data_IF_073756605613
#
_entry.id   IF_073756605613
#
_cell.length_a   1.000
_cell.length_b   1.000
_cell.length_c   1.000
_cell.angle_alpha   90.00
_cell.angle_beta   90.00
_cell.angle_gamma   90.00
#
_symmetry.space_group_name_H-M   'P 1'
#
loop_
_entity.id
_entity.type
_entity.pdbx_description
1 polymer ?
#
# COMPACT_ATOMS: atom_id res chain seq x y z
N UNK A 1 -19.06 22.90 78.43
CA UNK A 1 -19.12 22.09 77.50
C UNK A 1 -18.67 22.45 76.27
N UNK A 2 -17.75 21.41 75.84
CA UNK A 2 -17.10 22.04 74.48
C UNK A 2 -18.04 20.75 73.40
N UNK A 3 -18.49 22.07 72.40
CA UNK A 3 -19.08 21.12 70.87
C UNK A 3 -18.04 21.21 70.43
N UNK A 4 -17.64 19.73 69.52
CA UNK A 4 -16.82 19.58 68.73
C UNK A 4 -17.63 19.66 67.43
N UNK A 5 -17.34 20.58 66.47
CA UNK A 5 -17.55 20.73 65.22
C UNK A 5 -16.32 19.37 64.27
N UNK A 6 -16.89 18.31 64.05
CA UNK A 6 -16.70 17.76 62.67
C UNK A 6 -17.11 18.09 60.88
N UNK A 7 -15.92 18.25 60.41
CA UNK A 7 -15.83 18.55 58.88
C UNK A 7 -16.21 17.63 58.23
N UNK A 8 -16.63 16.90 57.68
CA UNK A 8 -16.37 15.82 56.47
C UNK A 8 -16.15 16.82 55.23
N UNK A 9 -14.96 15.47 54.74
CA UNK A 9 -13.86 16.31 53.60
C UNK A 9 -14.95 15.29 52.73
N UNK A 10 -15.06 15.90 51.37
CA UNK A 10 -15.32 15.06 50.46
C UNK A 10 -14.61 14.77 49.22
N UNK A 11 -13.78 13.40 49.34
CA UNK A 11 -12.80 13.63 48.21
C UNK A 11 -13.36 13.24 47.14
N UNK A 12 -13.36 14.01 45.63
CA UNK A 12 -13.81 14.14 44.33
C UNK A 12 -13.17 13.00 43.55
N UNK A 13 -13.94 11.56 43.37
CA UNK A 13 -12.75 10.60 42.87
C UNK A 13 -12.94 11.54 40.86
N UNK A 14 -11.93 11.76 40.84
CA UNK A 14 -11.76 12.19 39.08
C UNK A 14 -12.01 10.60 38.03
N UNK A 15 -12.53 10.95 37.41
CA UNK A 15 -12.86 9.58 36.57
C UNK A 15 -12.35 9.89 35.56
N UNK A 16 -10.50 8.95 35.35
CA UNK A 16 -10.26 8.61 34.12
C UNK A 16 -10.60 8.02 33.04
N UNK A 17 -11.61 8.38 32.04
CA UNK A 17 -11.97 7.52 31.08
C UNK A 17 -10.97 6.83 29.92
N UNK A 18 -11.48 5.66 29.60
CA UNK A 18 -10.63 4.54 29.28
C UNK A 18 -10.11 5.40 27.98
N UNK A 19 -8.66 5.53 27.78
CA UNK A 19 -7.97 5.84 26.33
C UNK A 19 -8.17 4.61 25.24
N UNK A 20 -9.56 4.69 24.93
CA UNK A 20 -10.00 3.65 23.78
C UNK A 20 -9.01 3.25 22.31
N UNK A 21 -7.70 2.56 21.85
CA UNK A 21 -6.72 2.90 21.04
C UNK A 21 -8.21 3.20 19.95
N UNK A 22 -8.13 3.88 19.39
CA UNK A 22 -8.88 4.05 17.97
C UNK A 22 -8.78 3.25 16.97
N UNK A 23 -9.17 2.26 16.33
CA UNK A 23 -8.92 1.54 15.11
C UNK A 23 -9.23 2.12 14.44
N UNK A 24 -7.30 2.25 13.60
CA UNK A 24 -7.16 2.76 12.69
C UNK A 24 -7.05 1.92 11.60
N UNK A 25 -8.08 1.70 10.63
CA UNK A 25 -8.18 1.16 9.53
C UNK A 25 -7.06 1.58 8.28
N UNK A 26 -5.53 0.80 8.85
CA UNK A 26 -4.90 0.94 7.97
C UNK A 26 -5.44 0.10 6.68
N UNK A 27 -4.96 0.67 5.90
CA UNK A 27 -5.30 0.20 4.13
C UNK A 27 -4.41 -0.92 3.98
N UNK A 28 -5.21 -1.94 3.91
CA UNK A 28 -4.63 -3.37 3.55
C UNK A 28 -4.14 -3.28 2.28
N UNK A 29 -3.03 -4.08 2.20
CA UNK A 29 -2.00 -4.35 1.22
C UNK A 29 -3.21 -5.51 0.19
N UNK A 30 -2.95 -4.85 -1.07
CA UNK A 30 -3.88 -5.86 -1.95
C UNK A 30 -3.34 -6.88 -2.79
N UNK A 31 -3.66 -8.08 -2.89
CA UNK A 31 -2.48 -9.11 -3.54
C UNK A 31 -3.35 -9.83 -4.54
N UNK A 32 -2.95 -9.88 -5.92
CA UNK A 32 -3.54 -10.47 -6.75
C UNK A 32 -2.54 -11.60 -7.68
N UNK A 33 -2.93 -12.59 -8.50
CA UNK A 33 -2.18 -13.71 -8.80
C UNK A 33 -2.81 -13.85 -10.23
N UNK A 34 -3.64 -13.09 -11.07
CA UNK A 34 -3.68 -13.78 -12.76
C UNK A 34 -3.29 -12.97 -12.96
N UNK A 35 -3.60 -13.88 -14.03
CA UNK A 35 -2.42 -12.93 -15.67
C UNK A 35 -2.33 -11.87 -16.12
N UNK A 36 -3.53 -11.60 -15.76
CA UNK A 36 -4.39 -9.79 -16.21
C UNK A 36 -4.51 -8.85 -15.05
N UNK A 37 -4.46 -9.51 -13.90
CA UNK A 37 -5.27 -8.57 -12.77
C UNK A 37 -4.47 -7.31 -12.77
N UNK A 38 -4.81 -6.43 -12.21
CA UNK A 38 -4.29 -4.85 -11.53
C UNK A 38 -4.90 -4.26 -10.58
N UNK A 39 -3.94 -3.50 -10.08
CA UNK A 39 -4.64 -2.39 -8.87
C UNK A 39 -4.43 -1.28 -9.23
N UNK A 40 -5.93 -0.18 -9.07
CA UNK A 40 -5.29 1.15 -8.96
C UNK A 40 -5.30 1.45 -7.92
N UNK A 41 -4.29 2.38 -7.52
CA UNK A 41 -4.23 3.59 -6.38
C UNK A 41 -3.38 4.51 -6.62
N UNK A 42 -4.33 5.36 -6.01
CA UNK A 42 -3.25 6.77 -6.51
C UNK A 42 -3.89 7.03 -7.83
N UNK A 43 -2.86 7.55 -8.86
CA UNK A 43 -2.48 8.01 -10.30
C UNK A 43 -2.04 6.80 -10.97
N UNK A 44 -1.84 5.69 -10.19
CA UNK A 44 -1.38 4.63 -11.08
C UNK A 44 -2.20 3.58 -11.02
N UNK A 45 -1.95 2.85 -11.94
CA UNK A 45 -2.90 1.25 -12.46
C UNK A 45 -1.44 0.05 -12.09
N UNK A 46 -1.17 -0.70 -10.92
CA UNK A 46 -0.14 -1.56 -11.14
C UNK A 46 -0.50 -2.45 -11.77
N UNK A 47 0.19 -3.42 -13.04
CA UNK A 47 -0.33 -4.41 -13.82
C UNK A 47 0.26 -5.97 -13.23
N UNK A 48 -0.52 -7.14 -12.92
CA UNK A 48 0.64 -8.36 -12.74
C UNK A 48 1.22 -8.71 -14.69
N UNK A 49 0.65 -8.70 -15.64
CA UNK A 49 1.18 -8.86 -16.66
C UNK A 49 1.73 -10.01 -17.29
N UNK A 50 1.23 -11.24 -16.95
CA UNK A 50 2.10 -12.48 -17.08
C UNK A 50 2.12 -12.39 -18.86
N UNK A 51 2.05 -11.77 -19.58
CA UNK A 51 1.86 -12.11 -21.34
C UNK A 51 2.52 -12.91 -21.60
N UNK A 52 3.54 -13.61 -20.98
CA UNK A 52 4.58 -14.29 -21.61
C UNK A 52 4.66 -15.56 -20.89
N UNK A 53 3.69 -15.85 -19.80
CA UNK A 53 3.82 -17.39 -19.18
C UNK A 53 3.49 -18.22 -19.72
N UNK A 54 3.04 -18.36 -20.85
CA UNK A 54 2.73 -19.90 -21.73
C UNK A 54 4.37 -20.48 -22.11
N UNK A 55 5.29 -19.84 -22.14
CA UNK A 55 6.77 -20.22 -22.73
C UNK A 55 7.65 -21.05 -21.29
N UNK A 56 7.05 -20.79 -20.04
CA UNK A 56 7.40 -21.97 -19.12
C UNK A 56 6.59 -22.08 -17.98
N UNK A 57 6.89 -22.49 -16.76
CA UNK A 57 6.14 -23.13 -15.65
C UNK A 57 5.96 -22.10 -14.74
N UNK A 58 5.44 -21.75 -13.75
CA UNK A 58 5.58 -21.35 -13.07
C UNK A 58 4.55 -20.10 -12.62
N UNK A 59 4.58 -19.39 -11.26
CA UNK A 59 3.39 -18.88 -11.04
C UNK A 59 4.17 -17.54 -10.68
N UNK A 60 2.86 -16.39 -10.57
CA UNK A 60 3.42 -15.19 -9.97
C UNK A 60 2.37 -14.37 -9.24
N UNK A 61 2.56 -13.30 -8.11
CA UNK A 61 1.52 -12.13 -7.58
C UNK A 61 2.12 -11.61 -7.89
N UNK A 62 1.68 -10.00 -7.71
CA UNK A 62 1.51 -8.63 -7.62
C UNK A 62 0.85 -8.15 -5.98
N UNK A 63 1.80 -7.46 -5.35
CA UNK A 63 1.30 -7.08 -4.23
C UNK A 63 1.21 -5.40 -3.99
N UNK A 64 0.12 -4.32 -3.74
CA UNK A 64 0.29 -3.39 -3.44
C UNK A 64 0.18 -2.88 -2.27
N UNK A 65 0.87 -2.57 -1.30
CA UNK A 65 0.33 -1.75 -0.46
C UNK A 65 0.29 0.14 -0.34
N UNK A 66 0.25 0.39 -1.49
CA UNK A 66 -0.72 1.72 -1.25
C UNK A 66 0.72 3.15 -1.80
N UNK A 67 0.08 3.75 -1.31
CA UNK A 67 1.27 5.10 -1.27
C UNK A 67 1.28 5.69 0.03
N UNK A 68 3.01 5.40 0.23
CA UNK A 68 3.32 6.06 1.63
C UNK A 68 4.43 7.01 1.21
N UNK A 69 4.49 8.33 1.88
CA UNK A 69 4.74 9.45 1.80
C UNK A 69 5.78 9.87 0.12
N UNK A 70 4.63 9.95 -0.69
CA UNK A 70 3.71 10.20 -2.08
C UNK A 70 4.61 9.03 -3.12
N UNK A 71 5.03 8.13 -2.65
CA UNK A 71 5.62 6.93 -3.38
C UNK A 71 4.79 5.80 -3.70
N UNK A 72 4.75 5.31 -4.91
CA UNK A 72 3.90 4.02 -4.14
C UNK A 72 4.83 2.99 -4.30
N UNK A 73 4.46 2.16 -3.34
CA UNK A 73 5.10 1.13 -2.74
C UNK A 73 4.03 -0.44 -2.97
N UNK A 74 5.26 -0.86 -3.65
CA UNK A 74 4.26 -2.56 -4.10
C UNK A 74 5.57 -3.01 -4.41
N UNK A 75 5.28 -4.69 -4.77
CA UNK A 75 6.09 -5.84 -4.52
C UNK A 75 5.92 -6.90 -5.78
N UNK A 76 6.46 -7.83 -6.24
CA UNK A 76 6.23 -9.08 -7.23
C UNK A 76 6.92 -10.17 -6.40
N UNK A 77 6.04 -11.08 -5.87
CA UNK A 77 6.67 -12.52 -6.14
C UNK A 77 6.44 -13.25 -7.09
N UNK A 78 7.61 -14.49 -7.56
CA UNK A 78 7.46 -15.34 -8.76
C UNK A 78 8.43 -16.25 -8.23
N UNK A 79 7.99 -17.51 -9.58
CA UNK A 79 9.11 -18.62 -9.36
C UNK A 79 8.33 -19.08 -10.81
N UNK A 80 9.47 -19.02 -11.69
CA UNK A 80 9.18 -19.47 -13.60
C UNK A 80 10.54 -20.08 -13.43
N UNK A 81 10.14 -21.33 -14.28
CA UNK A 81 11.41 -22.21 -15.43
C UNK A 81 10.75 -22.56 -16.64
N UNK A 82 11.86 -22.67 -17.51
CA UNK A 82 11.38 -23.20 -18.33
C UNK A 82 11.70 -21.76 -20.03
N UNK A 83 11.46 -21.72 -21.17
CA UNK A 83 11.90 -21.05 -21.81
C UNK A 83 12.44 -20.01 -21.85
N UNK A 84 14.29 -20.22 -21.77
CA UNK A 84 15.63 -19.48 -21.17
C UNK A 84 15.58 -18.26 -21.75
N UNK A 85 14.91 -18.38 -23.44
CA UNK A 85 14.88 -17.07 -24.09
C UNK A 85 13.79 -15.74 -24.05
N UNK A 86 12.82 -16.23 -23.26
CA UNK A 86 11.13 -15.92 -23.18
C UNK A 86 11.18 -15.68 -21.92
N UNK A 87 10.89 -13.81 -22.23
CA UNK A 87 10.22 -13.14 -21.11
C UNK A 87 8.88 -13.80 -20.42
N UNK A 88 8.52 -13.87 -19.50
CA UNK A 88 7.47 -14.34 -18.65
C UNK A 88 6.39 -13.68 -18.23
N UNK A 89 6.73 -11.79 -18.13
CA UNK A 89 6.23 -11.18 -17.33
C UNK A 89 6.68 -9.82 -17.34
N UNK A 90 5.79 -8.61 -17.37
CA UNK A 90 6.74 -7.52 -16.94
C UNK A 90 5.20 -6.63 -16.01
N UNK A 91 5.27 -7.24 -14.85
CA UNK A 91 4.65 -6.66 -13.86
C UNK A 91 5.30 -4.67 -13.63
N UNK A 92 4.24 -4.13 -14.11
CA UNK A 92 4.96 -2.75 -13.56
C UNK A 92 3.44 -1.65 -13.61
N UNK A 93 3.88 -0.45 -12.75
CA UNK A 93 3.61 0.59 -12.75
C UNK A 93 3.16 1.69 -13.74
N UNK A 94 1.92 2.36 -14.02
CA UNK A 94 1.59 2.67 -15.27
C UNK A 94 1.01 4.11 -14.41
N UNK A 95 2.09 5.44 -14.60
CA UNK A 95 1.36 6.44 -13.79
C UNK A 95 0.08 7.10 -15.38
N UNK A 96 -1.02 7.51 -15.02
CA UNK A 96 -1.94 8.03 -15.43
C UNK A 96 -2.10 9.44 -15.43
N UNK A 97 -1.63 9.64 -16.34
CA UNK A 97 -1.49 10.89 -17.09
C UNK A 97 -2.08 11.39 -18.36
N UNK A 98 -2.22 12.64 -18.66
CA UNK A 98 -2.99 13.17 -20.27
C UNK A 98 -2.25 13.18 -21.09
N UNK A 99 -1.73 12.27 -22.29
CA UNK A 99 -1.29 12.11 -23.54
C UNK A 99 -0.51 14.07 -23.80
N UNK A 100 0.72 13.86 -23.81
CA UNK A 100 1.43 15.25 -24.23
C UNK A 100 2.27 15.12 -25.52
N UNK A 101 2.32 16.23 -26.11
CA UNK A 101 3.74 16.17 -27.07
C UNK A 101 4.86 16.58 -26.20
N UNK A 102 6.30 15.90 -26.71
CA UNK A 102 7.59 15.76 -26.28
C UNK A 102 7.71 17.34 -26.14
N UNK A 103 7.66 17.83 -27.25
CA UNK A 103 8.02 19.42 -27.23
C UNK A 103 7.31 20.52 -26.06
N UNK A 104 6.28 19.81 -25.29
CA UNK A 104 5.39 20.46 -24.31
C UNK A 104 5.98 19.75 -23.05
N UNK A 105 6.64 18.80 -22.75
CA UNK A 105 7.10 18.50 -21.34
C UNK A 105 8.59 19.22 -20.77
N UNK A 106 8.36 20.08 -19.94
CA UNK A 106 9.49 20.60 -19.57
C UNK A 106 10.45 19.53 -18.24
N UNK A 107 9.37 18.79 -17.76
CA UNK A 107 10.42 17.75 -17.15
C UNK A 107 9.36 16.52 -16.71
N UNK A 108 9.99 15.10 -16.40
CA UNK A 108 9.28 14.19 -16.09
C UNK A 108 10.11 13.45 -14.91
N UNK A 109 9.90 14.47 -13.38
CA UNK A 109 10.61 13.74 -12.07
C UNK A 109 10.05 12.73 -11.67
N UNK A 110 10.91 11.64 -11.50
CA UNK A 110 10.83 9.98 -11.28
C UNK A 110 12.21 9.73 -9.72
N UNK A 111 11.33 8.85 -9.10
CA UNK A 111 11.74 8.31 -8.18
C UNK A 111 11.60 6.84 -7.81
N UNK A 112 13.02 6.07 -8.02
CA UNK A 112 12.46 4.36 -7.91
C UNK A 112 13.32 3.85 -6.17
N UNK A 113 12.93 3.23 -6.23
CA UNK A 113 13.93 2.51 -4.64
C UNK A 113 13.16 1.16 -4.72
N UNK A 114 14.22 0.00 -5.13
CA UNK A 114 13.85 -1.39 -5.10
C UNK A 114 14.72 -2.30 -4.96
N UNK A 115 14.40 -3.36 -4.30
CA UNK A 115 15.09 -4.56 -3.85
C UNK A 115 14.85 -5.73 -4.30
#
# INVERSE_FOLDING_TARGET
MKFSLLASLAASLAFAAPLEPTKTIEKRATTVCGDWDSVTTGSYIVYNNLWGKDSGTGSQCLTVDGITNGLLKWSTSYSWSGGPYNVKSYPNAVLQASAARVSAISSIPSKWQWR
#
